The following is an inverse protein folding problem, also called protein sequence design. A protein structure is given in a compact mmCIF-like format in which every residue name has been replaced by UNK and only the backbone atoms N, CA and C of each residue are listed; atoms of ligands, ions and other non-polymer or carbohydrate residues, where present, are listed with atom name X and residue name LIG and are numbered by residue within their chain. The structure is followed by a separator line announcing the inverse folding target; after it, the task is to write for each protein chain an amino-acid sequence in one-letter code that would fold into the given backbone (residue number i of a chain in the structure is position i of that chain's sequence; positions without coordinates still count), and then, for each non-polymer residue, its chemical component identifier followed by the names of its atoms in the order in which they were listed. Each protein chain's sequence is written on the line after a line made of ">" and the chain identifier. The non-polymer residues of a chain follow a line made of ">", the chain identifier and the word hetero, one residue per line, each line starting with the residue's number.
data_IF_157048277660
#
_entry.id   IF_157048277660
#
_cell.length_a   1.000
_cell.length_b   1.000
_cell.length_c   1.000
_cell.angle_alpha   90.00
_cell.angle_beta   90.00
_cell.angle_gamma   90.00
#
_symmetry.space_group_name_H-M   'P 1'
#
loop_
_entity.id
_entity.type
_entity.pdbx_description
1 polymer ?
#
# COMPACT_ATOMS: atom_id res chain seq x y z
N UNK A 1 10.71 -23.80 64.13
CA UNK A 1 10.32 -23.89 62.24
C UNK A 1 9.93 -22.39 61.84
N UNK A 2 10.77 -22.24 60.75
CA UNK A 2 10.82 -20.73 60.17
C UNK A 2 10.63 -20.98 58.61
N UNK A 3 9.72 -20.64 57.76
CA UNK A 3 9.56 -21.15 56.79
C UNK A 3 10.72 -19.92 55.79
N UNK A 4 11.47 -20.57 54.45
CA UNK A 4 12.18 -19.93 53.90
C UNK A 4 11.19 -19.71 52.87
N UNK A 5 11.19 -17.73 52.74
CA UNK A 5 10.72 -17.95 51.30
C UNK A 5 11.76 -18.12 49.65
N UNK A 6 11.40 -18.54 49.03
CA UNK A 6 11.92 -18.56 48.17
C UNK A 6 11.70 -16.94 46.97
N UNK A 7 12.44 -16.38 47.07
CA UNK A 7 12.55 -15.12 45.86
C UNK A 7 12.34 -16.07 44.86
N UNK A 8 11.83 -16.50 43.81
CA UNK A 8 11.31 -16.34 42.34
C UNK A 8 11.68 -15.16 41.22
N UNK A 9 12.66 -15.34 40.70
CA UNK A 9 12.96 -14.39 39.38
C UNK A 9 11.69 -14.30 38.64
N UNK A 10 11.49 -12.76 38.53
CA UNK A 10 10.37 -12.47 36.94
C UNK A 10 10.81 -10.77 36.79
N UNK A 11 11.79 -11.24 36.59
CA UNK A 11 12.46 -9.85 35.37
C UNK A 11 13.43 -10.35 34.24
N UNK A 12 12.76 -10.97 33.28
CA UNK A 12 13.26 -11.38 32.02
C UNK A 12 12.28 -11.14 30.36
N UNK A 13 11.68 -9.93 30.29
CA UNK A 13 11.33 -9.49 29.39
C UNK A 13 11.13 -7.99 29.14
N UNK A 14 12.56 -7.44 29.14
CA UNK A 14 12.45 -5.90 28.58
C UNK A 14 14.09 -5.87 28.06
N UNK A 15 14.33 -6.62 26.67
CA UNK A 15 15.45 -6.26 26.03
C UNK A 15 15.23 -6.62 24.59
N UNK A 16 13.94 -6.31 23.87
CA UNK A 16 13.90 -6.55 22.27
C UNK A 16 14.78 -5.41 21.72
N UNK A 17 15.99 -5.37 21.65
CA UNK A 17 16.54 -4.19 21.41
C UNK A 17 16.38 -3.72 19.51
N UNK A 18 16.01 -2.61 19.54
CA UNK A 18 15.05 -2.09 18.00
C UNK A 18 15.98 -2.50 16.94
N UNK A 19 16.90 -3.04 16.58
CA UNK A 19 18.15 -3.79 15.90
C UNK A 19 17.46 -5.34 15.79
N UNK A 20 16.72 -6.01 16.84
CA UNK A 20 16.05 -7.50 16.69
C UNK A 20 14.84 -7.30 15.80
N UNK A 21 14.21 -6.28 15.82
CA UNK A 21 12.88 -6.22 15.63
C UNK A 21 13.11 -6.62 13.93
N UNK A 22 14.13 -5.39 13.23
CA UNK A 22 14.20 -5.38 11.99
C UNK A 22 15.01 -6.93 11.48
N UNK A 23 16.03 -7.42 12.20
CA UNK A 23 16.49 -8.31 12.14
C UNK A 23 15.12 -9.59 11.36
N UNK A 24 14.16 -9.42 12.39
CA UNK A 24 12.60 -11.22 12.39
C UNK A 24 12.07 -9.89 11.16
N UNK A 25 11.62 -8.71 10.41
CA UNK A 25 11.28 -8.49 10.04
C UNK A 25 11.94 -8.72 8.00
N UNK A 26 12.94 -8.53 8.32
CA UNK A 26 14.35 -8.69 7.34
C UNK A 26 14.11 -10.74 6.96
N UNK A 27 13.98 -11.33 8.16
CA UNK A 27 14.05 -13.10 7.62
C UNK A 27 12.05 -13.23 7.33
N UNK A 28 11.58 -12.69 7.66
CA UNK A 28 10.47 -12.86 7.24
C UNK A 28 10.03 -12.15 5.55
N UNK A 29 10.50 -11.44 5.09
CA UNK A 29 10.45 -11.13 3.90
C UNK A 29 11.39 -12.40 2.83
N UNK A 30 12.62 -12.79 3.51
CA UNK A 30 13.61 -13.42 2.19
C UNK A 30 13.02 -14.86 2.15
N UNK A 31 12.03 -15.24 3.03
CA UNK A 31 11.97 -16.64 2.94
C UNK A 31 10.33 -16.96 2.39
N UNK A 32 10.36 -16.05 1.47
CA UNK A 32 9.19 -16.13 0.17
C UNK A 32 9.84 -15.58 -1.20
N UNK A 33 10.10 -16.71 -1.54
CA UNK A 33 10.73 -17.46 -3.25
C UNK A 33 9.94 -16.31 -4.28
N UNK A 34 10.87 -15.81 -4.76
CA UNK A 34 10.33 -15.01 -6.39
C UNK A 34 9.10 -13.99 -5.97
N UNK A 35 9.56 -12.95 -5.61
CA UNK A 35 8.58 -11.65 -5.51
C UNK A 35 7.05 -12.10 -6.41
N UNK A 36 6.31 -12.59 -5.86
CA UNK A 36 4.70 -13.25 -6.70
C UNK A 36 4.54 -11.76 -6.51
N UNK A 37 3.80 -10.57 -7.10
CA UNK A 37 3.50 -9.34 -7.15
C UNK A 37 2.05 -9.06 -6.37
N UNK A 38 1.60 -10.11 -6.09
CA UNK A 38 -0.17 -10.63 -6.06
C UNK A 38 -0.82 -10.37 -7.54
N UNK A 39 -1.25 -10.91 -8.01
CA UNK A 39 -2.20 -10.75 -8.89
C UNK A 39 -3.57 -10.31 -8.42
N UNK A 40 -4.08 -9.36 -9.20
CA UNK A 40 -5.64 -8.95 -8.33
C UNK A 40 -6.34 -10.22 -8.75
N UNK A 41 -7.44 -10.02 -7.71
CA UNK A 41 -8.18 -11.28 -8.14
C UNK A 41 -9.12 -10.72 -9.34
N UNK A 42 -9.46 -11.85 -9.78
CA UNK A 42 -10.22 -12.16 -11.12
C UNK A 42 -11.40 -11.72 -10.99
N UNK A 43 -12.18 -10.26 -11.62
CA UNK A 43 -13.52 -10.04 -11.11
C UNK A 43 -14.34 -9.60 -12.41
N UNK A 44 -15.56 -10.68 -12.64
CA UNK A 44 -16.38 -10.19 -13.96
C UNK A 44 -17.37 -9.13 -13.36
N UNK A 45 -17.22 -8.33 -12.47
CA UNK A 45 -18.27 -7.01 -12.14
C UNK A 45 -18.08 -6.11 -13.30
N UNK A 46 -19.69 -5.60 -13.66
CA UNK A 46 -19.42 -4.50 -14.77
C UNK A 46 -18.92 -3.72 -14.25
N UNK A 47 -17.69 -2.86 -15.82
CA UNK A 47 -17.10 -1.49 -15.55
C UNK A 47 -17.44 -0.51 -16.31
N UNK A 48 -17.38 0.65 -15.81
CA UNK A 48 -17.44 1.75 -15.82
C UNK A 48 -16.70 2.64 -16.49
N UNK A 49 -16.42 2.97 -17.42
CA UNK A 49 -15.42 4.02 -17.74
C UNK A 49 -16.10 5.82 -17.39
N UNK A 50 -15.16 5.93 -16.81
CA UNK A 50 -15.28 7.63 -16.46
C UNK A 50 -15.12 8.25 -17.56
N UNK A 51 -16.42 9.56 -17.46
CA UNK A 51 -16.70 10.68 -17.98
C UNK A 51 -16.14 11.78 -18.25
N UNK A 52 -16.17 12.54 -19.36
CA UNK A 52 -15.98 13.86 -19.49
C UNK A 52 -16.96 14.90 -18.31
N UNK A 53 -17.90 14.35 -18.10
CA UNK A 53 -19.53 15.33 -17.77
C UNK A 53 -19.65 14.66 -16.06
N UNK A 54 -18.98 13.91 -15.77
CA UNK A 54 -19.40 12.93 -14.49
C UNK A 54 -18.19 12.57 -13.68
N UNK A 55 -17.71 13.04 -12.89
CA UNK A 55 -16.67 12.76 -12.13
C UNK A 55 -17.06 11.27 -11.59
N UNK A 56 -15.99 10.07 -11.37
CA UNK A 56 -16.48 9.50 -11.02
C UNK A 56 -15.42 8.81 -9.60
N UNK A 57 -16.46 8.66 -8.19
CA UNK A 57 -15.88 8.80 -6.88
C UNK A 57 -15.30 7.39 -7.08
N UNK A 58 -14.78 7.09 -6.16
CA UNK A 58 -13.58 6.05 -5.56
C UNK A 58 -13.56 5.73 -3.74
N UNK A 59 -13.75 5.20 -3.04
CA UNK A 59 -13.82 4.99 -1.70
C UNK A 59 -12.32 3.68 -1.59
N UNK A 60 -11.44 4.43 -0.71
CA UNK A 60 -10.82 3.17 -0.55
C UNK A 60 -9.66 3.12 0.81
N UNK A 61 -9.48 1.78 1.41
CA UNK A 61 -9.02 1.59 2.42
C UNK A 61 -7.48 0.95 2.08
N UNK A 62 -6.33 1.28 2.99
CA UNK A 62 -4.73 0.87 2.35
C UNK A 62 -4.59 -0.27 3.04
N UNK A 63 -5.80 -0.74 3.70
CA UNK A 63 -4.94 -2.16 3.72
C UNK A 63 -5.87 -3.51 3.22
N UNK A 64 -6.58 -2.71 2.00
CA UNK A 64 -7.15 -3.15 0.63
C UNK A 64 -6.23 -3.57 -0.03
N UNK A 65 -5.18 -4.78 -0.13
CA UNK A 65 -4.11 -4.44 -1.45
C UNK A 65 -4.54 -4.52 -2.82
N UNK A 66 -6.10 -4.66 -2.87
CA UNK A 66 -6.71 -4.53 -4.47
C UNK A 66 -8.16 -3.81 -4.19
N UNK A 67 -8.03 -2.69 -4.46
CA UNK A 67 -9.04 -1.89 -4.20
C UNK A 67 -9.85 -1.66 -5.48
N UNK A 68 -10.78 -2.25 -5.80
CA UNK A 68 -11.71 -2.05 -7.10
C UNK A 68 -12.79 -1.74 -6.60
N UNK A 69 -13.36 -0.65 -7.55
CA UNK A 69 -14.97 -0.01 -7.59
C UNK A 69 -15.55 -0.27 -9.23
N UNK A 70 -14.99 -1.47 -9.83
CA UNK A 70 -15.58 -1.20 -10.97
C UNK A 70 -15.46 0.03 -12.03
N UNK A 71 -14.30 0.13 -11.77
CA UNK A 71 -13.48 1.01 -13.46
C UNK A 71 -12.69 0.91 -13.83
N UNK A 72 -13.44 0.48 -15.30
CA UNK A 72 -12.25 0.68 -16.23
C UNK A 72 -11.31 2.24 -16.92
N UNK A 73 -10.05 1.91 -17.27
CA UNK A 73 -9.29 2.71 -18.11
C UNK A 73 -9.40 2.17 -19.66
N UNK A 74 -9.16 3.06 -20.26
CA UNK A 74 -9.08 2.81 -22.01
C UNK A 74 -8.03 3.30 -22.66
N UNK A 75 -7.04 2.52 -23.11
CA UNK A 75 -5.95 2.45 -23.81
C UNK A 75 -6.06 4.16 -24.78
N UNK A 76 -5.10 4.85 -24.42
CA UNK A 76 -4.74 6.28 -25.06
C UNK A 76 -5.69 7.53 -24.06
N UNK A 77 -6.52 7.27 -23.86
CA UNK A 77 -7.42 7.83 -22.94
C UNK A 77 -6.76 8.39 -21.96
N UNK A 78 -7.01 10.20 -21.46
CA UNK A 78 -6.15 11.05 -20.33
C UNK A 78 -7.23 11.16 -19.35
N UNK A 79 -6.99 10.64 -17.97
CA UNK A 79 -7.46 10.65 -16.75
C UNK A 79 -6.96 11.70 -15.99
N UNK A 80 -7.84 12.45 -14.75
CA UNK A 80 -6.96 13.30 -14.04
C UNK A 80 -7.74 12.45 -12.54
N UNK A 81 -7.17 12.90 -11.36
CA UNK A 81 -6.94 11.75 -10.06
C UNK A 81 -7.45 13.06 -9.17
N UNK A 82 -8.43 12.91 -8.42
CA UNK A 82 -8.11 13.80 -7.47
C UNK A 82 -8.10 13.15 -6.01
N UNK A 83 -7.53 13.58 -5.09
CA UNK A 83 -7.67 12.63 -3.95
C UNK A 83 -7.17 13.45 -2.60
N UNK A 84 -8.00 12.84 -1.70
CA UNK A 84 -7.85 13.72 -0.39
C UNK A 84 -7.75 12.22 0.51
N UNK A 85 -6.91 11.90 0.97
CA UNK A 85 -6.28 11.15 2.02
C UNK A 85 -6.22 11.50 3.54
N UNK A 86 -6.82 10.50 4.44
CA UNK A 86 -6.62 10.65 5.78
C UNK A 86 -5.98 9.54 6.47
N UNK A 87 -4.88 10.08 7.27
CA UNK A 87 -4.32 8.88 7.92
C UNK A 87 -3.80 8.13 7.75
N UNK A 88 -2.56 8.54 6.21
CA UNK A 88 -1.32 7.72 5.82
C UNK A 88 -0.40 7.70 6.39
N UNK A 89 -0.10 6.46 6.82
CA UNK A 89 0.58 5.97 7.62
C UNK A 89 0.86 4.42 7.18
N UNK A 90 2.38 3.66 7.33
CA UNK A 90 2.93 2.55 7.01
C UNK A 90 3.33 1.60 8.45
N UNK A 91 2.06 0.79 8.56
CA UNK A 91 2.40 0.53 10.00
C UNK A 91 1.54 0.70 11.17
N UNK A 92 1.75 0.16 11.99
CA UNK A 92 0.88 0.56 13.21
C UNK A 92 0.28 -0.88 13.57
N UNK A 93 -0.60 -0.87 15.08
CA UNK A 93 -1.17 -1.73 15.41
C UNK A 93 -2.74 -2.00 14.78
N UNK A 94 -3.20 -3.02 14.18
CA UNK A 94 -4.19 -3.50 13.17
C UNK A 94 -5.60 -3.02 14.10
N UNK A 95 -5.37 -3.63 16.03
CA UNK A 95 -6.34 -3.44 16.55
C UNK A 95 -6.22 -1.86 17.07
N UNK A 96 -5.42 -0.82 17.69
CA UNK A 96 -5.59 0.18 18.08
C UNK A 96 -5.44 1.29 17.34
N UNK A 97 -5.34 0.91 16.24
CA UNK A 97 -4.36 2.42 15.13
C UNK A 97 -3.32 2.50 15.39
N UNK A 98 -3.12 3.90 14.90
CA UNK A 98 -1.62 4.22 14.88
C UNK A 98 -1.92 5.31 16.16
N UNK A 99 -0.61 5.53 17.01
CA UNK A 99 -1.11 6.33 18.17
C UNK A 99 -0.32 7.37 17.71
N UNK A 100 -0.78 8.69 18.90
CA UNK A 100 -0.04 9.67 18.44
C UNK A 100 1.42 9.64 18.73
N UNK A 101 2.02 8.61 19.57
CA UNK A 101 2.86 8.57 19.71
C UNK A 101 4.24 7.42 18.59
N UNK A 102 3.51 7.35 17.60
CA UNK A 102 4.09 6.88 16.36
C UNK A 102 4.55 5.28 15.96
N UNK A 103 3.74 4.50 16.13
CA UNK A 103 3.97 3.25 16.08
C UNK A 103 3.96 2.76 14.04
N UNK A 104 3.37 3.60 13.80
CA UNK A 104 3.04 3.54 12.23
C UNK A 104 3.90 4.89 11.46
N UNK A 105 4.88 4.66 10.38
CA UNK A 105 5.65 5.72 9.19
C UNK A 105 5.08 6.52 8.73
N UNK A 106 4.98 7.60 9.05
CA UNK A 106 4.22 8.98 8.53
C UNK A 106 4.82 9.02 7.13
N UNK A 107 3.68 9.23 6.11
CA UNK A 107 3.47 8.85 4.60
C UNK A 107 2.71 9.71 3.71
N UNK A 108 3.63 9.87 2.54
CA UNK A 108 2.45 10.78 1.52
C UNK A 108 2.24 9.67 0.31
N UNK A 109 0.75 10.10 -0.57
CA UNK A 109 0.07 9.75 -1.31
C UNK A 109 1.15 9.93 -2.54
N UNK A 110 2.56 10.61 -2.22
CA UNK A 110 3.02 11.04 -3.61
C UNK A 110 4.20 10.48 -3.54
N UNK A 111 4.77 11.00 -2.48
CA UNK A 111 6.31 10.50 -1.93
C UNK A 111 6.21 9.26 -1.32
N UNK A 112 5.38 8.68 -0.38
CA UNK A 112 5.18 7.66 0.52
C UNK A 112 6.14 8.39 1.42
N UNK A 113 6.50 7.58 2.30
CA UNK A 113 7.90 7.43 3.54
C UNK A 113 9.57 8.05 2.97
N UNK A 114 9.93 8.13 1.57
CA UNK A 114 10.58 8.34 0.94
C UNK A 114 11.77 9.33 1.38
N UNK A 115 10.66 10.45 2.34
CA UNK A 115 11.61 11.50 2.91
C UNK A 115 11.04 11.18 4.17
N UNK A 116 11.07 10.45 5.13
CA UNK A 116 10.52 10.25 5.93
C UNK A 116 12.09 9.97 6.79
N UNK A 117 12.90 10.64 8.30
CA UNK A 117 13.86 10.01 8.53
C UNK A 117 13.99 8.59 9.18
N UNK A 118 12.96 7.76 8.98
CA UNK A 118 13.27 7.05 9.70
C UNK A 118 14.51 5.53 9.76
N UNK A 119 14.94 4.95 10.77
CA UNK A 119 15.75 3.66 10.83
C UNK A 119 15.61 2.78 9.15
N UNK A 120 13.83 2.37 9.74
CA UNK A 120 13.46 1.53 8.63
C UNK A 120 13.53 2.31 7.14
N UNK A 121 13.02 3.66 6.87
CA UNK A 121 13.02 3.66 5.43
C UNK A 121 14.26 3.81 4.99
N UNK A 122 15.83 3.67 5.74
CA UNK A 122 17.49 3.70 5.58
C UNK A 122 17.45 1.94 4.85
N UNK A 123 16.42 1.42 5.92
CA UNK A 123 17.09 -0.05 5.33
C UNK A 123 16.19 -0.21 4.28
N UNK A 124 14.56 -0.36 3.90
CA UNK A 124 13.65 -0.52 3.35
C UNK A 124 14.34 -0.14 1.94
N UNK A 125 14.56 1.23 1.66
CA UNK A 125 14.59 2.21 0.38
C UNK A 125 15.84 0.93 -0.45
N UNK A 126 16.36 0.43 -0.46
CA UNK A 126 17.13 -0.17 -1.11
C UNK A 126 16.68 -1.65 -1.69
N UNK A 127 15.44 -1.73 -1.00
CA UNK A 127 14.44 -3.01 -1.06
C UNK A 127 13.50 -3.03 -1.99
N UNK A 128 13.95 -2.27 -2.86
CA UNK A 128 12.90 -1.67 -4.33
C UNK A 128 11.83 -2.79 -4.77
N UNK A 129 12.55 -4.19 -5.26
CA UNK A 129 12.03 -4.82 -5.50
C UNK A 129 11.64 -5.76 -4.57
N UNK A 130 10.94 -5.58 -3.91
CA UNK A 130 9.64 -6.15 -2.16
C UNK A 130 8.52 -5.39 -2.49
N UNK A 131 8.60 -4.25 -2.94
CA UNK A 131 7.72 -3.50 -3.07
C UNK A 131 6.81 -3.75 -4.36
N UNK A 132 5.11 -3.59 -4.46
CA UNK A 132 4.36 -4.38 -5.48
C UNK A 132 4.64 -3.73 -6.76
N UNK A 133 4.70 -2.15 -6.46
CA UNK A 133 5.43 -1.32 -7.68
C UNK A 133 6.83 -1.06 -7.78
N UNK A 134 7.69 -2.05 -8.00
CA UNK A 134 9.31 -1.50 -7.96
C UNK A 134 9.82 -0.29 -8.38
N UNK A 135 8.62 0.21 -9.16
CA UNK A 135 9.27 1.76 -9.58
C UNK A 135 9.01 3.01 -8.88
N UNK A 136 7.92 2.41 -7.75
CA UNK A 136 7.42 3.87 -7.11
C UNK A 136 7.45 3.74 -5.80
N UNK A 137 7.26 4.83 -5.30
CA UNK A 137 7.51 4.80 -3.77
C UNK A 137 6.99 3.97 -3.38
N UNK A 138 7.73 3.37 -1.48
CA UNK A 138 6.60 2.49 -0.86
C UNK A 138 6.11 3.35 0.38
N UNK A 139 5.10 2.79 -0.20
CA UNK A 139 3.69 3.22 0.67
C UNK A 139 3.15 4.72 0.01
N UNK A 140 3.73 4.77 -1.00
CA UNK A 140 3.16 6.25 -2.20
C UNK A 140 1.33 5.28 -2.64
N UNK A 141 0.65 6.09 -3.04
CA UNK A 141 -0.50 6.01 -3.72
C UNK A 141 -0.06 5.62 -5.48
N UNK A 142 -0.91 4.32 -5.48
CA UNK A 142 -0.98 3.37 -7.10
C UNK A 142 -1.98 3.19 -7.27
N UNK A 143 -1.98 3.39 -8.77
CA UNK A 143 -2.94 3.23 -9.32
C UNK A 143 -2.05 1.76 -10.25
N UNK A 144 -3.21 0.75 -11.07
CA UNK A 144 -2.71 -0.52 -11.75
C UNK A 144 -4.01 -0.45 -12.50
N UNK A 145 -3.30 -0.57 -13.77
CA UNK A 145 -4.62 -1.37 -14.72
C UNK A 145 -3.86 -2.99 -15.38
N UNK A 146 -5.48 -3.42 -14.82
CA UNK A 146 -4.94 -5.04 -15.33
C UNK A 146 -5.54 -4.85 -16.53
N UNK A 147 -4.75 -5.24 -17.67
CA UNK A 147 -4.96 -5.95 -19.10
C UNK A 147 -5.89 -7.26 -19.17
N UNK A 148 -6.89 -7.20 -19.87
CA UNK A 148 -7.45 -8.75 -20.51
C UNK A 148 -8.75 -8.77 -19.48
N UNK A 149 -9.52 -9.72 -19.90
CA UNK A 149 -10.37 -10.37 -19.14
C UNK A 149 -10.34 -11.27 -17.73
N UNK A 150 -10.79 -12.42 -17.45
CA UNK A 150 -10.83 -13.40 -16.64
C UNK A 150 -9.63 -14.40 -16.73
N UNK A 151 -9.31 -14.04 -18.17
CA UNK A 151 -8.16 -14.95 -18.35
C UNK A 151 -6.49 -14.60 -17.46
N UNK A 152 -6.49 -12.99 -17.32
CA UNK A 152 -5.17 -12.62 -17.10
C UNK A 152 -4.63 -11.87 -18.42
N UNK A 153 -3.54 -10.81 -17.56
CA UNK A 153 -3.18 -9.91 -18.66
C UNK A 153 -1.73 -9.18 -17.44
N UNK A 154 -0.81 -8.38 -18.67
CA UNK A 154 -0.12 -7.51 -17.77
C UNK A 154 -0.88 -6.42 -16.99
N UNK A 155 -0.12 -6.65 -16.05
CA UNK A 155 -0.33 -5.04 -14.47
C UNK A 155 0.21 -3.97 -14.79
N UNK A 156 -0.13 -2.87 -15.54
CA UNK A 156 0.34 -1.63 -15.87
C UNK A 156 0.45 -0.59 -14.55
N UNK A 157 1.37 -0.58 -13.62
CA UNK A 157 1.77 0.48 -12.33
C UNK A 157 1.80 1.95 -12.65
N UNK A 158 1.01 3.02 -12.04
CA UNK A 158 1.18 4.46 -12.15
C UNK A 158 1.11 5.21 -10.78
N UNK A 159 1.83 6.22 -10.69
CA UNK A 159 1.95 6.90 -9.51
C UNK A 159 0.70 7.27 -9.59
N UNK A 160 -0.29 7.85 -8.39
CA UNK A 160 -1.38 8.12 -8.16
C UNK A 160 -1.22 9.26 -6.92
N UNK A 161 -0.94 11.13 -7.44
CA UNK A 161 -0.93 11.61 -6.33
C UNK A 161 -0.10 13.32 -6.48
N UNK A 162 0.22 13.29 -7.51
CA UNK A 162 1.24 14.53 -7.69
C UNK A 162 -0.21 15.74 -7.93
N UNK A 163 -1.38 15.54 -7.93
CA UNK A 163 -2.42 16.42 -8.06
C UNK A 163 -2.74 17.15 -9.29
N UNK A 164 -1.78 17.20 -10.31
CA UNK A 164 -1.89 17.97 -11.65
C UNK A 164 -1.24 17.21 -13.12
N UNK A 165 -1.17 16.30 -12.62
CA UNK A 165 -0.72 15.23 -13.99
C UNK A 165 -2.00 14.34 -14.99
N UNK A 166 -1.77 14.71 -15.80
CA UNK A 166 -2.83 14.02 -16.85
C UNK A 166 -2.44 12.87 -16.80
N UNK A 167 -2.70 11.75 -16.66
CA UNK A 167 -2.33 10.18 -16.48
C UNK A 167 -3.20 10.11 -17.97
N UNK A 168 -2.49 9.40 -19.06
CA UNK A 168 -2.28 9.12 -20.42
C UNK A 168 -2.49 7.17 -20.04
N UNK A 169 -3.62 6.14 -20.16
CA UNK A 169 -3.69 5.18 -19.72
C UNK A 169 -2.83 4.67 -20.96
N UNK A 170 -2.16 3.18 -20.72
CA UNK A 170 -0.70 3.18 -21.52
C UNK A 170 -1.84 1.50 -21.87
N UNK A 171 -2.79 1.38 -20.94
CA UNK A 171 -3.60 0.35 -21.55
C UNK A 171 -4.81 -0.24 -21.36
N UNK A 172 -5.78 -0.93 -21.75
CA UNK A 172 -7.31 -0.92 -21.48
C UNK A 172 -7.44 -2.07 -20.15
N UNK A 173 -8.42 -1.77 -19.61
CA UNK A 173 -8.11 -2.85 -18.44
C UNK A 173 -8.91 -2.18 -17.17
N UNK A 174 -8.88 -2.88 -16.26
CA UNK A 174 -9.96 -2.84 -14.85
C UNK A 174 -8.98 -1.84 -13.80
N UNK A 175 -9.12 -0.87 -13.09
CA UNK A 175 -8.40 -0.07 -12.36
C UNK A 175 -8.61 -0.62 -10.93
N UNK A 176 -7.36 -0.99 -10.11
CA UNK A 176 -7.36 -0.68 -8.85
C UNK A 176 -6.15 0.40 -8.34
N UNK A 177 -6.16 0.28 -7.24
CA UNK A 177 -6.06 1.33 -6.58
C UNK A 177 -5.39 0.67 -4.73
N UNK A 178 -4.05 1.57 -4.41
CA UNK A 178 -3.98 0.62 -3.50
C UNK A 178 -2.40 1.60 -3.13
N UNK A 179 -1.81 1.58 -1.69
CA UNK A 179 -1.06 1.81 -1.15
C UNK A 179 0.01 0.83 -1.49
N UNK A 180 1.66 1.33 -2.23
CA UNK A 180 2.72 0.50 -2.62
C UNK A 180 3.27 0.01 -1.92
N UNK A 181 2.85 -1.11 -1.70
CA UNK A 181 3.84 -1.85 -0.12
C UNK A 181 4.25 -3.67 -0.38
N UNK A 182 4.93 -4.12 0.46
CA UNK A 182 5.05 -5.61 -0.13
C UNK A 182 3.45 -6.44 -0.33
N UNK A 183 3.18 -7.96 -0.98
CA UNK A 183 2.32 -8.37 -1.10
C UNK A 183 2.68 -9.51 0.42
N UNK A 184 1.27 -9.78 0.40
CA UNK A 184 1.24 -10.80 1.62
C UNK A 184 0.32 -9.95 2.79
N UNK A 185 0.98 -10.21 4.31
CA UNK A 185 -0.05 -10.38 5.43
C UNK A 185 0.59 -8.60 5.98
N UNK A 186 1.49 -8.07 5.13
CA UNK A 186 2.32 -6.79 5.07
C UNK A 186 0.67 -5.27 5.04
N UNK A 187 -0.68 -5.78 4.21
CA UNK A 187 -1.19 -4.63 4.31
C UNK A 187 -2.50 -4.54 5.39
N UNK A 188 -1.74 -5.66 6.15
CA UNK A 188 -2.71 -6.26 7.25
C UNK A 188 -2.60 -4.84 8.90
N UNK A 189 -1.51 -4.14 8.41
CA UNK A 189 -0.99 -3.27 9.65
C UNK A 189 -0.88 -1.54 8.94
N UNK A 190 -1.46 -1.79 7.42
CA UNK A 190 -1.77 -0.05 6.57
C UNK A 190 -2.69 0.64 7.24
N UNK A 191 -2.47 1.73 7.16
CA UNK A 191 -3.37 3.14 7.66
C UNK A 191 -3.60 3.80 6.85
N UNK A 192 -4.83 4.64 6.56
CA UNK A 192 -5.00 5.19 5.17
C UNK A 192 -6.49 5.33 5.04
N UNK A 193 -7.31 6.48 4.58
CA UNK A 193 -8.90 6.23 4.23
C UNK A 193 -8.11 6.96 2.86
N UNK A 194 -8.52 6.91 1.79
CA UNK A 194 -8.89 7.84 0.60
C UNK A 194 -9.80 7.73 0.26
N UNK A 195 -10.86 9.19 -0.07
CA UNK A 195 -11.65 9.81 -1.01
C UNK A 195 -10.91 10.09 -2.68
N UNK A 196 -11.18 9.61 -3.49
CA UNK A 196 -10.69 9.49 -4.96
C UNK A 196 -11.83 10.15 -5.64
N UNK A 197 -11.13 10.70 -6.71
CA UNK A 197 -12.30 11.28 -7.84
C UNK A 197 -11.41 10.89 -8.92
N UNK A 198 -11.93 9.89 -9.94
CA UNK A 198 -11.31 9.80 -11.45
C UNK A 198 -12.04 10.53 -12.28
N UNK A 199 -11.77 12.02 -13.33
CA UNK A 199 -12.58 12.17 -14.52
C UNK A 199 -11.66 11.64 -16.03
N UNK A 200 -12.53 11.19 -17.12
CA UNK A 200 -11.62 11.19 -18.31
C UNK A 200 -11.74 13.23 -18.96
N UNK A 201 -10.60 12.84 -19.46
CA UNK A 201 -10.08 14.71 -19.92
C UNK A 201 -9.84 14.29 -20.86
N UNK A 202 -9.82 13.44 -21.95
CA UNK A 202 -9.30 13.42 -23.39
C UNK A 202 -9.73 12.05 -23.73
#
# INVERSE_FOLDING_TARGET
>A
MTPIRFSTSARLVSAINKSGIALLLFLFLLTSGCVNVGQPPILTAPLKEPSFNAPTPIKFNARNPWNDQGVSMVKGHTYKFYIKATNWYDGGDPDKGVSEKGDGIPSSETHGWEKTPSFMSKLLKPMSFLRRCPEQPWYALVGAIQEGDERGGDTHCFLIGKGEEDIKAVASGRLYVFANDSYKKTYDNNFGVVDLTVIRIK
#
